data_IF_388288462822
#
_entry.id   IF_388288462822
#
_cell.length_a   1.000
_cell.length_b   1.000
_cell.length_c   1.000
_cell.angle_alpha   90.00
_cell.angle_beta   90.00
_cell.angle_gamma   90.00
#
_symmetry.space_group_name_H-M   'P 1'
#
loop_
_entity.id
_entity.type
_entity.pdbx_description
1 polymer ?
#
# COMPACT_ATOMS: atom_id res chain seq x y z
N UNK A 1 -12.05 16.77 -17.65
CA UNK A 1 -12.61 15.17 -17.94
C UNK A 1 -13.08 14.76 -15.94
N UNK A 2 -13.75 14.09 -15.83
CA UNK A 2 -14.39 13.69 -13.99
C UNK A 2 -13.12 12.93 -13.64
N UNK A 3 -12.81 12.89 -12.33
CA UNK A 3 -12.00 11.59 -11.71
C UNK A 3 -12.38 10.15 -12.17
N UNK A 4 -13.82 9.73 -11.86
CA UNK A 4 -14.80 8.92 -12.50
C UNK A 4 -14.20 8.20 -13.70
N UNK A 5 -14.51 9.10 -14.98
CA UNK A 5 -14.07 8.87 -16.08
C UNK A 5 -12.61 8.31 -16.78
N UNK A 6 -11.55 9.15 -15.94
CA UNK A 6 -10.44 9.10 -16.17
C UNK A 6 -10.36 7.41 -15.34
N UNK A 7 -10.55 7.33 -14.24
CA UNK A 7 -10.72 5.87 -13.45
C UNK A 7 -11.14 4.87 -14.66
N UNK A 8 -12.32 5.09 -15.21
CA UNK A 8 -12.82 3.84 -15.89
C UNK A 8 -11.92 3.80 -16.86
N UNK A 9 -11.50 4.52 -17.74
CA UNK A 9 -10.30 4.59 -19.06
C UNK A 9 -9.01 3.38 -18.09
N UNK A 10 -8.74 4.09 -16.94
CA UNK A 10 -7.09 3.41 -16.76
C UNK A 10 -7.53 2.01 -16.02
N UNK A 11 -8.70 1.44 -15.37
CA UNK A 11 -8.95 0.28 -14.93
C UNK A 11 -8.81 -0.88 -16.49
N UNK A 12 -9.28 -0.20 -18.16
CA UNK A 12 -9.30 -1.01 -18.96
C UNK A 12 -8.05 -1.22 -19.16
N UNK A 13 -6.99 -1.26 -18.45
CA UNK A 13 -5.60 -1.27 -18.87
C UNK A 13 -5.10 -2.24 -17.95
N UNK A 14 -4.86 -3.54 -18.30
CA UNK A 14 -3.89 -4.55 -17.47
C UNK A 14 -2.80 -3.95 -16.83
N UNK A 15 -2.63 -4.55 -15.76
CA UNK A 15 -1.41 -3.73 -15.15
C UNK A 15 -1.09 -4.56 -13.74
N UNK A 16 -1.50 -5.55 -13.34
CA UNK A 16 -1.72 -6.67 -12.53
C UNK A 16 0.43 -7.15 -12.22
N UNK A 17 0.28 -6.75 -11.43
CA UNK A 17 1.82 -7.14 -10.76
C UNK A 17 2.65 -8.26 -11.04
N UNK A 18 4.12 -8.73 -10.77
CA UNK A 18 4.26 -10.36 -10.83
C UNK A 18 5.22 -10.34 -9.92
N UNK A 19 4.75 -10.89 -8.73
CA UNK A 19 6.08 -11.31 -7.84
C UNK A 19 7.23 -12.54 -8.01
N UNK A 20 6.69 -12.76 -8.85
CA UNK A 20 7.85 -14.16 -9.81
C UNK A 20 8.95 -13.50 -10.35
N UNK A 21 8.70 -12.39 -11.03
CA UNK A 21 9.65 -11.66 -11.76
C UNK A 21 10.70 -10.65 -11.02
N UNK A 22 11.72 -10.65 -11.69
CA UNK A 22 13.51 -9.95 -10.72
C UNK A 22 13.43 -8.61 -11.86
N UNK A 23 12.57 -8.49 -12.56
CA UNK A 23 12.78 -6.94 -13.56
C UNK A 23 11.83 -5.93 -12.65
N UNK A 24 12.33 -4.48 -13.22
CA UNK A 24 11.58 -3.38 -12.87
C UNK A 24 11.32 -3.09 -14.20
N UNK A 25 9.47 -2.29 -14.37
CA UNK A 25 8.94 -2.77 -13.53
C UNK A 25 8.68 -4.50 -13.58
N UNK A 26 8.19 -5.13 -12.97
CA UNK A 26 7.61 -6.58 -12.97
C UNK A 26 7.05 -7.25 -13.80
N UNK A 27 6.13 -6.96 -14.34
CA UNK A 27 5.58 -7.49 -15.87
C UNK A 27 5.84 -5.72 -16.83
N UNK A 28 5.77 -6.19 -18.76
CA UNK A 28 5.57 -5.19 -19.15
C UNK A 28 4.70 -4.22 -19.45
N UNK A 29 3.29 -5.11 -18.99
CA UNK A 29 2.05 -4.55 -19.21
C UNK A 29 1.88 -3.18 -18.58
N UNK A 30 2.46 -2.92 -17.45
CA UNK A 30 2.80 -2.11 -16.71
C UNK A 30 3.30 -0.63 -17.53
N UNK A 31 3.57 -0.70 -18.51
CA UNK A 31 4.59 0.28 -19.38
C UNK A 31 3.41 0.61 -20.24
N UNK A 32 2.35 -0.05 -20.48
CA UNK A 32 0.73 0.61 -21.59
C UNK A 32 0.15 1.62 -20.65
N UNK A 33 0.50 1.34 -19.59
CA UNK A 33 -0.64 2.54 -18.87
C UNK A 33 0.33 3.88 -18.53
N UNK A 34 1.83 3.09 -17.83
CA UNK A 34 2.78 4.32 -18.31
C UNK A 34 2.77 5.45 -19.70
N UNK A 35 2.61 4.83 -20.45
CA UNK A 35 2.83 5.53 -21.76
C UNK A 35 1.62 6.36 -21.69
N UNK A 36 0.06 5.92 -21.58
CA UNK A 36 -1.26 6.57 -21.67
C UNK A 36 -1.28 7.71 -21.11
N UNK A 37 -0.66 7.37 -19.42
CA UNK A 37 -0.07 8.41 -18.50
C UNK A 37 0.77 9.64 -19.02
N UNK A 38 1.50 9.52 -19.61
CA UNK A 38 2.44 10.21 -20.36
C UNK A 38 1.85 11.11 -20.87
N UNK A 39 1.06 10.50 -21.95
CA UNK A 39 0.45 11.22 -23.00
C UNK A 39 -0.69 12.21 -22.64
N UNK A 40 -1.26 11.77 -21.77
CA UNK A 40 -2.57 12.60 -21.13
C UNK A 40 -2.09 14.03 -20.14
N UNK A 41 -0.85 13.56 -19.51
CA UNK A 41 -0.08 14.81 -19.15
C UNK A 41 0.44 15.37 -19.86
N UNK A 42 0.95 15.26 -21.00
CA UNK A 42 1.08 16.38 -22.25
C UNK A 42 -0.01 17.07 -22.93
N UNK A 43 -1.32 16.31 -22.89
CA UNK A 43 -2.54 17.10 -23.49
C UNK A 43 -2.92 17.99 -22.16
N UNK A 44 -2.75 17.94 -21.08
CA UNK A 44 -2.67 18.78 -20.36
C UNK A 44 -1.83 19.88 -19.78
N UNK A 45 -0.80 19.78 -20.82
CA UNK A 45 0.15 20.37 -20.70
C UNK A 45 1.51 20.73 -20.03
N UNK A 46 1.56 19.70 -19.75
CA UNK A 46 2.83 18.69 -18.59
C UNK A 46 3.47 18.27 -19.40
N UNK A 47 4.56 19.60 -20.10
CA UNK A 47 5.32 19.59 -21.26
C UNK A 47 6.80 18.18 -20.72
N UNK A 48 7.07 18.13 -19.46
CA UNK A 48 8.66 17.09 -18.79
C UNK A 48 7.92 15.99 -18.76
N UNK A 49 6.48 15.42 -18.46
CA UNK A 49 5.75 14.28 -18.44
C UNK A 49 6.77 13.35 -18.64
N UNK A 50 7.73 12.55 -18.75
CA UNK A 50 8.02 11.43 -19.48
C UNK A 50 8.04 9.84 -18.72
N UNK A 51 8.27 8.93 -19.27
CA UNK A 51 8.55 7.73 -18.34
C UNK A 51 9.80 7.32 -18.37
N UNK A 52 10.50 6.85 -17.35
CA UNK A 52 11.62 6.40 -17.34
C UNK A 52 11.93 4.84 -17.54
N UNK A 53 13.14 4.70 -17.38
CA UNK A 53 13.36 2.90 -18.54
C UNK A 53 13.22 1.74 -17.37
N UNK A 54 12.57 2.39 -15.87
CA UNK A 54 11.81 1.37 -14.93
C UNK A 54 10.22 1.54 -15.01
N UNK A 55 9.83 2.28 -15.92
CA UNK A 55 8.49 2.01 -15.75
C UNK A 55 8.18 3.52 -14.81
N UNK A 56 8.79 3.96 -13.78
CA UNK A 56 7.96 5.03 -13.12
C UNK A 56 7.88 6.77 -14.31
N UNK A 57 6.68 7.01 -14.20
CA UNK A 57 5.78 8.08 -14.46
C UNK A 57 6.48 9.78 -13.72
N UNK A 58 6.80 10.37 -13.86
CA UNK A 58 7.23 12.06 -13.43
C UNK A 58 6.79 13.04 -14.68
N UNK A 59 6.27 13.70 -13.98
CA UNK A 59 6.02 15.39 -14.53
C UNK A 59 5.70 16.25 -13.71
N UNK A 60 5.81 17.72 -13.85
CA UNK A 60 5.69 18.36 -12.90
C UNK A 60 5.03 20.26 -13.38
N UNK A 61 4.42 20.62 -12.81
CA UNK A 61 3.65 22.09 -13.46
C UNK A 61 4.35 23.13 -12.05
N UNK A 62 5.11 24.07 -13.45
CA UNK A 62 5.38 24.75 -12.81
C UNK A 62 4.47 25.82 -11.67
N UNK A 63 5.48 26.87 -10.27
CA UNK A 63 4.60 27.79 -9.69
C UNK A 63 3.97 28.19 -10.24
N UNK A 64 2.98 28.78 -9.98
CA UNK A 64 2.24 30.47 -10.29
C UNK A 64 3.24 31.85 -10.06
N UNK A 65 2.89 32.62 -10.98
CA UNK A 65 3.56 33.55 -10.49
C UNK A 65 3.49 34.55 -8.98
N UNK A 66 3.82 34.53 -8.11
CA UNK A 66 4.22 34.97 -6.65
C UNK A 66 4.28 33.77 -5.43
N UNK A 67 4.35 32.42 -6.27
CA UNK A 67 4.27 31.34 -5.57
C UNK A 67 5.34 30.41 -5.73
N UNK A 68 6.34 30.92 -6.04
CA UNK A 68 7.89 30.21 -6.43
C UNK A 68 8.46 29.74 -5.62
N UNK A 69 7.98 30.52 -4.37
CA UNK A 69 9.09 29.89 -2.88
C UNK A 69 7.99 29.23 -2.37
N UNK A 70 6.70 29.30 -2.76
CA UNK A 70 6.10 27.82 -1.67
C UNK A 70 7.12 27.01 -1.94
N UNK A 71 6.95 26.07 -1.15
CA UNK A 71 7.58 24.30 -0.91
C UNK A 71 6.75 22.95 -2.30
N UNK A 72 7.74 22.87 -3.10
CA UNK A 72 6.98 22.03 -3.87
C UNK A 72 6.15 20.86 -3.64
N UNK A 73 5.23 20.50 -4.13
CA UNK A 73 4.19 19.11 -3.79
C UNK A 73 4.40 18.33 -4.54
N UNK A 74 4.66 16.90 -4.17
CA UNK A 74 4.52 15.71 -4.74
C UNK A 74 2.91 15.12 -4.46
N UNK A 75 2.51 14.76 -5.56
CA UNK A 75 1.35 13.92 -5.53
C UNK A 75 1.46 12.50 -6.37
N UNK A 76 1.48 11.08 -5.58
CA UNK A 76 1.81 10.05 -6.06
C UNK A 76 0.75 8.91 -5.74
N UNK A 77 0.84 8.11 -6.81
CA UNK A 77 0.02 7.11 -6.60
C UNK A 77 0.88 5.68 -7.67
N UNK A 78 0.06 4.41 -7.50
CA UNK A 78 1.01 3.67 -8.37
C UNK A 78 -0.19 3.44 -9.26
N UNK A 79 0.54 2.18 -10.19
CA UNK A 79 -0.08 1.88 -11.53
C UNK A 79 -0.91 0.36 -11.59
N UNK A 80 0.08 -0.53 -11.06
CA UNK A 80 0.23 -1.68 -10.61
C UNK A 80 -1.27 -2.15 -10.03
N UNK A 81 -1.62 -3.54 -9.95
CA UNK A 81 -2.72 -3.81 -9.13
C UNK A 81 -2.31 -4.99 -8.68
N UNK A 82 -2.81 -5.18 -7.48
CA UNK A 82 -3.04 -6.69 -6.30
C UNK A 82 -2.78 -7.79 -7.31
N UNK A 83 -1.56 -9.23 -7.43
CA UNK A 83 -1.91 -10.51 -7.69
C UNK A 83 -3.01 -11.83 -7.40
N UNK A 84 -3.41 -10.96 -6.21
CA UNK A 84 -4.45 -11.89 -4.92
C UNK A 84 -5.49 -11.85 -5.82
N UNK A 85 -6.09 -11.54 -6.97
CA UNK A 85 -7.18 -11.90 -8.33
C UNK A 85 -6.85 -11.15 -9.11
N UNK A 86 -7.81 -11.92 -10.08
CA UNK A 86 -7.43 -11.20 -11.82
C UNK A 86 -7.34 -9.91 -12.05
N UNK A 87 -7.15 -9.41 -12.42
CA UNK A 87 -6.60 -7.95 -12.71
C UNK A 87 -6.89 -7.30 -14.22
N UNK A 88 -7.25 -8.60 -15.07
CA UNK A 88 -7.47 -8.13 -16.96
C UNK A 88 -9.00 -8.54 -17.38
N UNK A 89 -9.25 -7.83 -17.89
CA UNK A 89 -10.31 -7.85 -18.49
C UNK A 89 -11.19 -7.11 -17.73
N UNK A 90 -10.86 -6.14 -16.97
CA UNK A 90 -12.00 -5.86 -15.90
C UNK A 90 -13.29 -4.85 -16.71
N UNK A 91 -14.21 -5.43 -16.00
CA UNK A 91 -15.74 -4.72 -16.33
C UNK A 91 -16.48 -4.30 -15.13
N UNK A 92 -16.54 -3.08 -15.50
CA UNK A 92 -16.94 -2.28 -14.33
C UNK A 92 -18.59 -2.22 -14.40
N UNK A 93 -19.36 -2.01 -13.51
CA UNK A 93 -20.32 -1.95 -12.98
C UNK A 93 -20.87 -0.54 -12.54
N UNK A 94 -22.26 0.43 -13.18
CA UNK A 94 -22.42 1.77 -12.35
C UNK A 94 -23.70 1.52 -12.10
N UNK A 95 -24.03 1.77 -10.54
CA UNK A 95 -24.78 1.81 -9.56
C UNK A 95 -25.26 3.30 -9.19
N UNK A 96 -26.07 3.93 -10.18
CA UNK A 96 -26.74 5.53 -9.86
C UNK A 96 -27.63 5.67 -8.88
N UNK A 97 -27.75 6.12 -7.74
CA UNK A 97 -28.39 5.90 -6.68
C UNK A 97 -28.61 4.93 -6.10
N UNK A 98 -27.12 4.20 -5.76
CA UNK A 98 -27.29 3.20 -5.18
C UNK A 98 -28.16 3.24 -3.54
N UNK A 99 -28.98 1.96 -3.47
CA UNK A 99 -30.29 1.76 -2.36
C UNK A 99 -29.44 1.79 -0.97
N UNK A 100 -28.44 0.92 -0.34
CA UNK A 100 -27.51 0.81 0.46
C UNK A 100 -27.84 -0.29 0.49
N UNK A 101 -27.90 -1.64 0.01
CA UNK A 101 -28.46 -2.93 -0.24
C UNK A 101 -27.89 -3.82 -0.70
N UNK A 102 -27.79 -5.43 -0.66
CA UNK A 102 -26.90 -6.28 -0.88
C UNK A 102 -26.40 -5.80 -2.82
N UNK A 103 -25.15 -6.17 -3.08
CA UNK A 103 -25.10 -5.94 -4.72
C UNK A 103 -24.46 -6.92 -5.25
N UNK A 104 -25.29 -7.36 -5.99
CA UNK A 104 -25.23 -8.37 -7.02
C UNK A 104 -24.17 -8.22 -8.29
N UNK A 105 -23.00 -9.18 -8.47
CA UNK A 105 -21.69 -8.61 -9.16
C UNK A 105 -22.24 -9.54 -10.27
N UNK A 106 -22.42 -8.87 -11.23
CA UNK A 106 -23.06 -9.83 -12.93
C UNK A 106 -23.48 -10.43 -12.44
N UNK A 107 -23.08 -11.67 -13.79
CA UNK A 107 -23.65 -13.13 -13.06
C UNK A 107 -22.73 -14.15 -12.81
N UNK A 108 -21.57 -13.59 -11.92
CA UNK A 108 -20.76 -14.79 -11.38
C UNK A 108 -21.17 -15.30 -10.26
N UNK A 109 -22.67 -14.58 -9.75
CA UNK A 109 -23.20 -15.35 -8.88
C UNK A 109 -22.55 -14.58 -7.24
N UNK A 110 -21.76 -13.66 -7.07
CA UNK A 110 -21.53 -12.83 -5.79
C UNK A 110 -22.00 -11.95 -5.38
N UNK A 111 -22.02 -12.02 -4.35
CA UNK A 111 -22.88 -10.43 -3.86
C UNK A 111 -21.94 -10.22 -2.78
N UNK A 112 -21.83 -8.60 -3.00
CA UNK A 112 -21.15 -7.45 -1.60
C UNK A 112 -22.43 -7.36 -1.25
N UNK A 113 -22.50 -8.00 0.46
CA UNK A 113 -23.46 -8.19 1.56
C UNK A 113 -23.49 -7.09 2.67
N UNK A 114 -24.25 -6.00 2.77
CA UNK A 114 -24.16 -5.38 3.89
C UNK A 114 -24.01 -5.88 5.22
N UNK A 115 -24.22 -7.23 5.57
CA UNK A 115 -23.88 -8.00 6.82
C UNK A 115 -22.29 -8.14 6.36
N UNK A 116 -21.69 -8.45 5.71
CA UNK A 116 -20.23 -8.74 5.73
C UNK A 116 -19.57 -7.33 5.27
N UNK A 117 -20.20 -6.45 4.74
CA UNK A 117 -20.03 -5.24 4.49
C UNK A 117 -20.66 -4.20 5.15
N UNK A 118 -21.04 -3.54 6.35
CA UNK A 118 -21.89 -2.65 6.81
C UNK A 118 -21.74 -1.32 6.27
N UNK A 119 -20.85 -0.49 6.02
CA UNK A 119 -20.51 0.70 5.36
C UNK A 119 -21.16 1.12 4.28
N UNK A 120 -21.71 -0.13 3.69
CA UNK A 120 -22.05 0.10 2.40
C UNK A 120 -23.81 0.56 2.33
N UNK A 121 -24.61 0.54 3.80
CA UNK A 121 -25.38 1.57 3.85
C UNK A 121 -25.27 2.48 4.28
N UNK A 122 -24.01 3.20 4.37
CA UNK A 122 -23.82 4.96 4.81
C UNK A 122 -22.95 5.22 3.05
N UNK A 123 -23.30 4.47 2.07
CA UNK A 123 -23.02 5.06 0.78
C UNK A 123 -24.23 5.00 -0.23
N UNK A 124 -25.31 5.04 0.80
CA UNK A 124 -26.63 4.89 -0.49
C UNK A 124 -26.85 6.46 -0.71
N UNK A 125 -27.48 6.30 -1.92
CA UNK A 125 -27.73 7.68 -2.80
C UNK A 125 -26.54 8.16 -3.16
N UNK A 126 -25.46 7.13 -3.01
CA UNK A 126 -23.83 7.85 -4.05
C UNK A 126 -24.04 6.63 -5.37
N UNK A 127 -23.22 7.00 -5.88
CA UNK A 127 -23.43 6.48 -7.51
C UNK A 127 -21.79 5.40 -7.21
N UNK A 128 -22.57 4.14 -7.55
CA UNK A 128 -21.09 3.33 -6.59
C UNK A 128 -20.85 2.79 -8.16
N UNK A 129 -19.74 2.39 -7.94
CA UNK A 129 -18.57 1.38 -9.27
C UNK A 129 -18.04 0.27 -8.71
N UNK A 130 -18.69 -1.25 -8.83
CA UNK A 130 -18.24 -2.25 -8.42
C UNK A 130 -17.31 -2.79 -10.14
N UNK A 131 -17.26 -4.44 -9.58
CA UNK A 131 -16.39 -4.88 -10.38
C UNK A 131 -17.97 -6.12 -10.93
N UNK A 132 -17.91 -7.22 -12.30
CA UNK A 132 -18.90 -7.90 -12.59
C UNK A 132 -18.68 -8.90 -11.53
N UNK A 133 -17.46 -9.13 -10.74
CA UNK A 133 -17.24 -10.58 -9.62
C UNK A 133 -16.39 -11.57 -10.02
N UNK A 134 -15.83 -11.44 -11.33
CA UNK A 134 -15.06 -12.11 -11.79
C UNK A 134 -13.32 -11.26 -11.82
N UNK A 135 -13.28 -10.17 -11.55
CA UNK A 135 -11.99 -9.78 -11.29
C UNK A 135 -11.76 -9.07 -10.10
N UNK A 136 -10.43 -8.14 -9.93
CA UNK A 136 -10.83 -6.60 -9.23
C UNK A 136 -10.67 -5.42 -9.91
N UNK A 137 -11.47 -4.84 -9.37
CA UNK A 137 -11.90 -3.18 -9.79
C UNK A 137 -10.45 -2.36 -10.40
N UNK A 138 -9.44 -2.63 -9.46
CA UNK A 138 -7.98 -1.76 -9.66
C UNK A 138 -8.64 -0.15 -9.23
N UNK A 139 -9.01 0.05 -8.76
CA UNK A 139 -9.07 1.17 -7.50
C UNK A 139 -8.23 1.49 -7.06
N UNK A 140 -7.92 0.79 -6.19
CA UNK A 140 -6.37 0.51 -5.46
C UNK A 140 -5.08 -0.16 -6.90
N UNK A 141 -4.38 1.29 -7.10
CA UNK A 141 -4.46 2.43 -7.38
C UNK A 141 -4.57 3.52 -7.97
N UNK A 142 -5.74 2.82 -9.46
CA UNK A 142 -6.16 3.87 -10.41
C UNK A 142 -6.84 4.78 -9.96
N UNK A 143 -7.36 4.77 -8.68
CA UNK A 143 -8.44 5.94 -8.39
C UNK A 143 -7.26 7.19 -7.71
N UNK A 144 -6.14 7.03 -6.96
CA UNK A 144 -5.17 8.06 -6.94
C UNK A 144 -5.08 8.31 -8.11
N UNK A 145 -3.91 7.92 -9.25
CA UNK A 145 -4.20 8.03 -10.70
C UNK A 145 -4.96 9.26 -10.87
N UNK A 146 -6.02 8.88 -11.26
CA UNK A 146 -7.42 9.82 -11.75
C UNK A 146 -7.35 10.96 -10.80
N UNK A 147 -7.78 10.90 -9.72
CA UNK A 147 -7.29 12.10 -8.69
C UNK A 147 -6.61 12.90 -9.45
N UNK A 148 -5.40 12.49 -9.18
CA UNK A 148 -3.78 13.19 -9.45
C UNK A 148 -4.28 14.45 -10.29
N UNK A 149 -4.72 13.63 -11.52
CA UNK A 149 -4.84 14.29 -12.59
C UNK A 149 -5.89 15.17 -13.04
N UNK A 150 -7.17 14.84 -12.01
CA UNK A 150 -8.38 15.28 -12.03
C UNK A 150 -7.94 17.00 -11.32
N UNK A 151 -7.06 16.76 -10.05
CA UNK A 151 -6.55 17.88 -9.56
C UNK A 151 -6.18 19.07 -10.04
N UNK A 152 -4.84 18.36 -10.67
CA UNK A 152 -3.97 19.40 -12.01
C UNK A 152 -4.52 19.81 -12.89
N UNK A 153 -5.36 19.07 -13.53
CA UNK A 153 -6.46 19.52 -14.94
C UNK A 153 -7.32 21.35 -13.96
N UNK A 154 -8.34 20.90 -12.94
CA UNK A 154 -9.15 21.34 -12.51
C UNK A 154 -8.31 22.65 -11.92
N UNK A 155 -7.04 22.83 -11.42
CA UNK A 155 -6.24 23.49 -10.91
C UNK A 155 -5.46 24.31 -11.96
N UNK A 156 -5.17 23.95 -13.28
CA UNK A 156 -4.54 24.48 -14.48
C UNK A 156 -5.90 25.53 -15.36
N UNK A 157 -6.96 24.73 -15.04
CA UNK A 157 -8.29 25.00 -16.05
C UNK A 157 -8.84 26.57 -15.17
N UNK A 158 -8.78 26.42 -13.62
CA UNK A 158 -9.28 27.94 -13.10
C UNK A 158 -8.54 28.68 -12.88
N UNK A 159 -6.99 28.35 -13.22
CA UNK A 159 -6.25 29.19 -12.77
C UNK A 159 -6.07 29.43 -11.17
N UNK A 160 -5.59 28.11 -10.44
CA UNK A 160 -5.08 28.82 -8.75
C UNK A 160 -4.43 28.77 -9.02
N UNK A 161 -3.95 29.59 -7.69
CA UNK A 161 -2.65 29.89 -7.17
C UNK A 161 -2.09 28.47 -6.57
N UNK A 162 -0.72 28.13 -7.03
CA UNK A 162 0.15 27.05 -6.78
C UNK A 162 1.57 27.08 -6.55
N UNK A 163 1.85 26.52 -5.37
CA UNK A 163 3.80 26.50 -5.46
C UNK A 163 4.22 25.32 -7.07
N UNK A 164 4.97 24.78 -6.86
CA UNK A 164 5.40 23.64 -7.94
C UNK A 164 4.76 22.65 -7.34
N UNK A 165 3.72 21.89 -8.48
CA UNK A 165 3.54 20.25 -8.11
C UNK A 165 4.07 19.53 -8.99
N UNK A 166 4.57 18.19 -8.42
CA UNK A 166 5.36 17.28 -8.97
C UNK A 166 4.35 15.77 -8.79
N UNK A 167 4.22 15.53 -9.96
CA UNK A 167 3.57 14.27 -10.23
C UNK A 167 4.50 13.07 -10.21
N UNK A 168 4.19 12.12 -9.64
CA UNK A 168 4.67 10.77 -9.49
C UNK A 168 3.66 9.49 -9.99
N UNK A 169 4.07 8.56 -10.76
CA UNK A 169 2.97 7.35 -10.44
C UNK A 169 4.40 5.94 -10.56
N UNK A 170 4.19 5.22 -9.67
CA UNK A 170 5.32 4.20 -9.40
C UNK A 170 4.87 2.79 -10.13
N UNK A 171 5.98 2.05 -10.77
CA UNK A 171 5.11 0.39 -10.75
C UNK A 171 5.41 -0.41 -9.70
N UNK A 172 4.97 -1.70 -9.82
CA UNK A 172 5.71 -2.20 -8.60
C UNK A 172 5.24 -2.31 -6.94
N UNK A 173 3.88 -1.78 -6.33
CA UNK A 173 3.92 -1.24 -5.47
C UNK A 173 3.02 -2.16 -4.64
N UNK A 174 2.32 -3.30 -5.45
CA UNK A 174 1.96 -4.06 -4.57
C UNK A 174 2.50 -5.80 -4.26
N UNK A 175 3.44 -5.30 -4.77
CA UNK A 175 4.74 -6.51 -4.98
C UNK A 175 5.71 -5.52 -3.44
N UNK A 176 5.56 -4.45 -3.00
CA UNK A 176 6.92 -3.66 -2.06
C UNK A 176 7.94 -3.40 -2.62
N UNK A 177 7.59 -3.11 -4.21
CA UNK A 177 8.76 -2.42 -4.73
C UNK A 177 8.81 -1.19 -5.28
N UNK A 178 7.01 -0.57 -5.09
CA UNK A 178 6.76 0.76 -6.06
C UNK A 178 8.34 1.87 -5.55
N UNK A 179 8.34 2.27 -4.50
CA UNK A 179 9.57 2.89 -4.22
C UNK A 179 10.88 2.95 -4.41
N UNK A 180 11.53 1.62 -4.50
CA UNK A 180 12.58 1.00 -4.56
C UNK A 180 13.66 1.92 -5.79
N UNK A 181 13.10 2.09 -6.37
CA UNK A 181 13.57 2.98 -7.87
C UNK A 181 13.36 4.36 -8.09
N UNK A 182 12.32 4.95 -7.44
CA UNK A 182 12.00 6.03 -7.46
C UNK A 182 13.27 7.24 -7.16
N UNK A 183 13.39 8.18 -8.32
CA UNK A 183 13.94 9.29 -8.13
C UNK A 183 13.68 10.82 -7.52
N UNK A 184 13.63 10.50 -5.87
CA UNK A 184 13.37 11.22 -5.26
C UNK A 184 14.05 12.71 -5.62
N UNK A 185 15.09 12.89 -5.85
CA UNK A 185 15.72 14.27 -6.01
C UNK A 185 15.78 14.69 -7.81
N UNK A 186 15.57 13.91 -8.84
CA UNK A 186 15.01 14.33 -10.31
C UNK A 186 13.71 14.82 -9.86
N UNK A 187 12.65 14.01 -9.14
CA UNK A 187 11.01 13.99 -8.68
C UNK A 187 11.31 15.78 -8.01
N UNK A 188 12.19 16.12 -7.10
CA UNK A 188 12.21 17.73 -6.82
C UNK A 188 11.07 18.00 -5.94
N UNK A 189 10.55 17.23 -5.53
CA UNK A 189 9.68 18.01 -4.03
C UNK A 189 10.03 17.87 -2.86
N UNK A 190 9.80 18.53 -2.03
CA UNK A 190 9.81 19.18 -0.55
C UNK A 190 9.36 17.86 0.18
N UNK A 191 7.38 18.03 -0.33
CA UNK A 191 6.97 17.54 0.80
C UNK A 191 6.44 16.04 -0.88
N UNK A 192 5.43 15.24 -0.32
CA UNK A 192 4.49 14.62 -0.59
C UNK A 192 3.16 14.28 -0.07
N UNK A 193 1.95 13.17 -0.73
CA UNK A 193 1.01 12.60 -0.31
C UNK A 193 1.13 11.60 -1.57
N UNK A 194 1.03 10.34 -0.95
CA UNK A 194 0.55 9.12 -1.85
C UNK A 194 -1.16 9.19 -1.60
N UNK A 195 -2.10 9.25 -3.14
CA UNK A 195 -2.88 8.72 -3.01
C UNK A 195 -3.62 7.23 -2.93
N UNK A 196 -3.06 6.41 -1.89
CA UNK A 196 -3.30 5.10 -2.11
C UNK A 196 -4.09 4.67 -0.66
N UNK A 197 -4.76 5.18 -0.08
CA UNK A 197 -5.63 5.03 1.02
C UNK A 197 -7.34 4.86 1.14
N UNK A 198 -7.88 4.04 1.87
CA UNK A 198 -8.98 3.37 1.31
C UNK A 198 -10.43 4.40 1.43
N UNK A 199 -10.79 4.94 2.38
CA UNK A 199 -11.85 5.46 2.27
C UNK A 199 -11.68 7.26 1.66
N UNK A 200 -12.49 7.72 1.85
CA UNK A 200 -12.38 9.41 0.97
C UNK A 200 -12.27 10.13 3.05
N UNK A 201 -11.06 11.17 3.17
CA UNK A 201 -10.96 11.44 4.48
C UNK A 201 -9.49 10.61 5.27
N UNK A 202 -9.30 9.56 4.90
CA UNK A 202 -8.51 8.51 5.73
C UNK A 202 -6.89 9.51 5.26
N UNK A 203 -6.18 9.63 6.23
CA UNK A 203 -5.04 10.17 6.53
C UNK A 203 -3.73 9.43 7.49
N UNK A 204 -3.26 9.07 7.15
CA UNK A 204 -1.99 7.72 7.57
C UNK A 204 -1.00 8.14 7.33
N UNK A 205 -0.21 8.31 8.22
CA UNK A 205 1.31 8.53 8.72
C UNK A 205 1.79 7.84 9.58
N UNK A 206 1.40 6.81 10.43
CA UNK A 206 1.56 5.94 11.10
C UNK A 206 1.66 4.51 10.28
N UNK A 207 2.45 4.01 10.29
CA UNK A 207 2.98 2.16 9.38
C UNK A 207 3.88 1.19 10.13
N UNK A 208 3.51 -0.22 10.06
CA UNK A 208 4.76 -0.88 10.96
C UNK A 208 5.65 -0.65 10.56
N UNK A 209 6.63 -1.06 11.51
CA UNK A 209 8.25 -1.19 10.88
C UNK A 209 8.23 -3.30 10.80
N UNK A 210 8.76 -3.38 10.05
CA UNK A 210 8.65 -4.53 9.32
C UNK A 210 9.94 -5.04 9.22
N UNK A 211 10.11 -6.45 9.56
CA UNK A 211 11.29 -7.73 9.15
C UNK A 211 10.55 -9.08 8.73
N UNK A 212 11.50 -9.49 8.14
CA UNK A 212 11.45 -10.66 7.85
C UNK A 212 11.90 -11.69 8.81
N UNK A 213 12.15 -12.80 9.48
CA UNK A 213 12.67 -13.93 9.60
C UNK A 213 12.71 -14.60 9.25
N UNK A 214 14.09 -15.52 8.56
CA UNK A 214 14.07 -16.78 7.92
C UNK A 214 14.96 -17.25 8.96
N UNK A 215 14.36 -18.73 9.49
CA UNK A 215 14.61 -19.72 10.32
C UNK A 215 15.20 -21.33 9.56
N UNK A 216 16.50 -21.80 9.67
CA UNK A 216 16.68 -22.83 8.92
C UNK A 216 16.70 -24.15 10.26
N UNK A 217 16.63 -25.15 10.95
CA UNK A 217 16.91 -26.02 11.62
C UNK A 217 17.26 -27.42 11.00
N UNK A 218 18.11 -27.92 11.57
CA UNK A 218 19.01 -28.96 11.27
C UNK A 218 18.94 -30.09 12.06
N UNK A 219 18.42 -30.90 11.97
CA UNK A 219 18.28 -32.37 12.47
C UNK A 219 18.95 -33.35 11.96
N UNK A 220 18.89 -34.73 13.36
CA UNK A 220 19.62 -35.67 12.30
C UNK A 220 18.76 -36.96 12.45
N UNK A 221 18.77 -37.85 11.09
CA UNK A 221 17.74 -38.77 11.05
C UNK A 221 18.59 -40.03 10.97
N UNK A 222 17.96 -41.28 11.40
CA UNK A 222 18.26 -42.29 12.00
C UNK A 222 17.15 -43.15 12.11
N UNK A 223 17.22 -44.18 11.98
CA UNK A 223 16.30 -45.75 12.05
C UNK A 223 15.56 -45.49 13.30
N UNK A 224 14.16 -45.10 13.46
CA UNK A 224 13.48 -45.23 14.64
C UNK A 224 12.99 -45.96 15.48
N UNK A 225 13.68 -47.20 15.57
CA UNK A 225 14.01 -48.10 16.17
C UNK A 225 15.13 -48.14 17.44
N UNK A 226 16.09 -47.48 16.40
CA UNK A 226 17.14 -46.97 17.42
C UNK A 226 17.72 -45.55 17.60
N UNK A 227 16.54 -44.71 17.40
CA UNK A 227 16.73 -43.06 17.92
C UNK A 227 16.80 -42.69 19.21
N UNK A 228 16.85 -43.49 19.93
CA UNK A 228 16.82 -43.04 21.42
C UNK A 228 18.39 -42.33 21.47
N UNK A 229 18.29 -41.19 21.97
CA UNK A 229 19.42 -40.20 22.39
C UNK A 229 20.39 -39.88 21.12
N UNK A 230 19.89 -40.41 19.64
CA UNK A 230 20.72 -40.26 18.46
C UNK A 230 19.54 -39.34 17.65
N UNK A 231 18.48 -39.53 17.46
CA UNK A 231 17.71 -38.72 16.57
C UNK A 231 17.29 -37.12 16.93
N UNK A 232 17.67 -36.54 16.09
CA UNK A 232 17.33 -35.36 16.16
C UNK A 232 16.62 -34.57 15.11
N UNK A 233 15.30 -34.58 15.39
CA UNK A 233 13.76 -34.02 14.78
C UNK A 233 13.65 -32.75 14.51
N UNK A 234 14.22 -32.01 13.25
CA UNK A 234 13.86 -30.44 12.84
C UNK A 234 12.49 -29.90 13.19
N UNK A 235 11.59 -30.77 12.64
CA UNK A 235 10.35 -30.79 12.58
C UNK A 235 10.03 -30.12 14.35
N UNK A 236 10.35 -31.32 14.97
CA UNK A 236 9.96 -31.01 17.12
C UNK A 236 10.51 -29.95 17.23
N UNK A 237 11.47 -29.49 17.12
CA UNK A 237 12.63 -28.09 17.29
C UNK A 237 11.70 -26.97 16.82
N UNK A 238 11.08 -26.89 15.70
CA UNK A 238 10.55 -26.16 14.61
C UNK A 238 9.48 -25.76 15.58
N UNK A 239 8.62 -26.81 15.54
CA UNK A 239 7.49 -26.59 16.83
C UNK A 239 7.66 -25.89 17.80
N UNK A 240 8.68 -26.39 18.89
CA UNK A 240 8.73 -26.01 20.38
C UNK A 240 9.32 -24.38 19.65
N UNK A 241 10.01 -24.02 18.77
CA UNK A 241 10.41 -23.06 18.78
C UNK A 241 9.02 -21.91 18.59
N UNK A 242 8.40 -22.12 18.08
CA UNK A 242 6.88 -22.10 17.51
C UNK A 242 6.34 -21.32 18.70
N UNK A 243 6.37 -22.57 19.78
CA UNK A 243 5.31 -22.66 21.12
C UNK A 243 6.21 -21.55 21.95
N UNK A 244 6.82 -21.26 21.76
CA UNK A 244 7.67 -20.14 22.73
C UNK A 244 7.47 -18.65 22.48
N UNK A 245 7.35 -18.50 21.47
CA UNK A 245 6.43 -16.92 20.82
C UNK A 245 4.99 -16.88 21.83
N UNK A 246 4.72 -15.84 21.97
CA UNK A 246 3.53 -15.51 23.06
C UNK A 246 2.23 -15.89 21.51
N UNK A 247 1.49 -16.51 22.33
CA UNK A 247 0.36 -16.67 21.41
C UNK A 247 -0.73 -15.73 21.52
N UNK A 248 -0.97 -14.12 22.22
CA UNK A 248 -1.62 -13.13 22.01
C UNK A 248 -0.94 -12.44 20.81
N UNK A 249 0.31 -12.55 20.94
CA UNK A 249 0.75 -11.93 19.17
C UNK A 249 1.02 -11.97 18.39
N UNK A 250 -0.36 -12.43 17.90
CA UNK A 250 -0.49 -13.02 16.42
C UNK A 250 -1.30 -12.23 15.53
N UNK A 251 -1.37 -12.20 14.49
CA UNK A 251 -2.42 -10.99 13.27
C UNK A 251 -3.84 -11.28 13.71
N UNK A 252 -4.27 -12.81 14.27
CA UNK A 252 -5.30 -13.16 14.54
C UNK A 252 -5.93 -12.67 15.78
N UNK A 253 -4.94 -12.49 16.71
CA UNK A 253 -5.38 -12.01 17.88
C UNK A 253 -4.33 -10.20 18.64
N UNK A 254 -4.18 -9.68 17.32
CA UNK A 254 -4.03 -8.18 17.48
C UNK A 254 -4.81 -7.33 16.96
N UNK A 255 -5.42 -6.19 17.58
CA UNK A 255 -5.83 -4.95 16.68
C UNK A 255 -5.09 -3.86 16.84
N UNK A 256 -5.21 -2.68 16.21
CA UNK A 256 -5.03 -1.06 16.66
C UNK A 256 -3.44 -1.32 15.99
N UNK A 257 -2.93 -0.75 17.39
CA UNK A 257 -1.47 -0.71 17.40
C UNK A 257 -0.67 -2.00 18.01
N UNK A 258 -0.94 -2.93 18.53
CA UNK A 258 -0.26 -3.85 18.78
C UNK A 258 0.65 -4.55 17.91
N UNK A 259 1.62 -5.09 17.93
CA UNK A 259 2.73 -5.73 17.19
C UNK A 259 2.42 -7.41 17.29
N UNK A 260 2.76 -7.95 16.26
CA UNK A 260 2.81 -9.40 16.28
C UNK A 260 4.28 -10.11 15.37
N UNK A 261 3.98 -11.28 15.46
CA UNK A 261 4.81 -12.28 15.26
C UNK A 261 4.01 -13.65 14.24
N UNK A 262 3.76 -13.33 12.71
CA UNK A 262 3.46 -14.10 11.87
C UNK A 262 3.76 -14.84 11.45
N UNK A 263 3.47 -16.37 11.45
CA UNK A 263 3.82 -17.49 10.87
C UNK A 263 3.72 -17.64 9.49
N UNK A 264 4.75 -17.37 8.40
CA UNK A 264 3.88 -17.26 7.14
C UNK A 264 4.43 -18.95 6.20
N UNK A 265 5.30 -19.55 6.72
CA UNK A 265 5.81 -20.85 5.91
C UNK A 265 6.65 -21.57 7.14
N UNK A 266 6.13 -23.21 7.33
CA UNK A 266 6.54 -24.09 8.17
C UNK A 266 6.36 -25.60 7.02
N UNK A 267 8.01 -25.51 6.78
CA UNK A 267 8.08 -26.34 5.46
C UNK A 267 9.39 -27.68 6.15
N UNK A 268 9.15 -28.67 6.04
CA UNK A 268 10.27 -29.78 6.82
C UNK A 268 10.04 -31.15 6.81
N UNK A 269 11.12 -31.71 7.24
CA UNK A 269 11.14 -33.22 7.31
C UNK A 269 12.01 -33.62 8.59
N UNK A 270 12.57 -34.60 9.12
CA UNK A 270 13.25 -35.02 10.04
C UNK A 270 14.45 -34.27 9.89
N UNK A 271 15.37 -34.14 9.05
CA UNK A 271 16.66 -33.41 8.25
C UNK A 271 16.84 -31.53 8.44
N UNK A 272 15.92 -31.33 8.03
CA UNK A 272 15.86 -29.82 7.32
C UNK A 272 14.54 -29.40 7.76
N UNK A 273 14.07 -28.34 8.52
CA UNK A 273 13.11 -26.90 8.51
C UNK A 273 13.53 -25.85 8.40
N UNK A 274 12.25 -25.45 7.40
CA UNK A 274 12.81 -24.01 7.16
C UNK A 274 11.52 -23.68 7.47
N UNK A 275 11.13 -22.43 8.44
CA UNK A 275 10.07 -21.45 8.81
C UNK A 275 10.62 -20.25 8.52
N UNK A 276 9.48 -19.50 8.05
CA UNK A 276 9.42 -17.79 7.81
C UNK A 276 8.64 -17.18 8.02
N UNK A 277 8.69 -16.26 9.31
CA UNK A 277 7.98 -14.94 10.13
C UNK A 277 8.16 -13.36 9.48
N UNK A 278 7.02 -13.17 9.64
CA UNK A 278 6.97 -11.31 9.41
C UNK A 278 6.75 -11.04 11.25
N UNK A 279 7.60 -10.02 11.13
CA UNK A 279 7.51 -9.50 12.53
C UNK A 279 7.07 -7.68 12.32
N UNK A 280 6.15 -7.20 12.72
CA UNK A 280 5.50 -6.07 13.00
C UNK A 280 5.26 -5.39 14.13
N UNK A 281 5.44 -4.11 14.16
CA UNK A 281 5.35 -3.69 15.22
C UNK A 281 5.41 -1.93 14.95
N UNK A 282 4.65 -1.45 15.55
CA UNK A 282 4.42 0.25 15.17
C UNK A 282 5.73 1.04 16.24
N UNK A 283 5.83 0.54 17.23
CA UNK A 283 6.60 0.95 17.93
C UNK A 283 8.07 0.54 17.57
N UNK A 284 9.61 1.68 17.24
CA UNK A 284 10.97 0.87 17.10
C UNK A 284 11.53 -0.29 18.40
N UNK A 285 11.33 0.57 19.80
CA UNK A 285 11.67 -0.41 20.94
C UNK A 285 11.19 -1.79 20.59
N UNK A 286 9.80 -1.52 20.70
CA UNK A 286 9.11 -3.21 20.48
C UNK A 286 9.50 -3.98 19.44
N UNK A 287 9.58 -3.31 17.87
CA UNK A 287 9.81 -3.69 17.16
C UNK A 287 11.26 -4.74 17.13
N UNK A 288 12.32 -4.08 17.80
CA UNK A 288 13.65 -4.61 18.45
C UNK A 288 13.53 -5.60 18.87
N UNK A 289 13.02 -5.39 20.16
CA UNK A 289 12.53 -6.18 21.34
C UNK A 289 12.11 -7.57 21.05
N UNK A 290 11.11 -7.93 19.61
CA UNK A 290 10.75 -8.74 19.17
C UNK A 290 11.72 -9.16 18.29
N UNK A 291 12.74 -9.10 17.40
CA UNK A 291 13.52 -9.73 16.71
C UNK A 291 14.52 -10.33 17.80
N UNK A 292 14.74 -9.19 19.08
CA UNK A 292 15.74 -10.09 19.69
C UNK A 292 15.02 -11.15 20.89
N UNK A 293 13.74 -11.42 20.91
CA UNK A 293 12.97 -12.58 21.37
C UNK A 293 13.56 -13.69 20.61
N UNK A 294 13.20 -13.62 19.11
CA UNK A 294 13.09 -14.73 18.38
C UNK A 294 14.63 -15.14 18.54
N UNK A 295 15.85 -13.80 18.31
CA UNK A 295 17.54 -14.37 18.72
C UNK A 295 17.67 -15.01 20.04
N UNK A 296 16.88 -15.14 21.41
CA UNK A 296 16.82 -15.77 22.14
C UNK A 296 16.23 -17.15 22.58
N UNK A 297 15.41 -17.31 21.94
CA UNK A 297 14.67 -18.41 21.57
C UNK A 297 15.86 -19.42 20.54
N UNK A 298 15.93 -19.25 19.52
CA UNK A 298 16.96 -19.80 18.72
C UNK A 298 18.39 -20.29 19.36
N UNK A 299 18.94 -19.16 20.24
CA UNK A 299 20.33 -19.10 21.08
C UNK A 299 19.55 -20.35 22.36
N UNK A 300 18.58 -20.47 22.84
CA UNK A 300 18.40 -21.15 23.79
C UNK A 300 18.08 -22.63 23.00
N UNK A 301 17.34 -23.07 22.02
CA UNK A 301 17.42 -24.45 21.54
C UNK A 301 19.06 -24.53 21.02
N UNK A 302 19.43 -23.78 20.16
CA UNK A 302 21.08 -24.21 20.06
C UNK A 302 21.94 -24.74 21.44
N UNK A 303 21.61 -24.09 22.88
CA UNK A 303 22.24 -24.98 23.84
C UNK A 303 21.44 -26.23 24.19
N UNK A 304 20.37 -26.03 24.23
CA UNK A 304 19.65 -27.00 23.92
C UNK A 304 19.72 -28.47 23.24
N UNK A 305 20.15 -28.25 22.02
CA UNK A 305 20.22 -29.18 20.98
C UNK A 305 21.48 -29.52 20.52
N UNK A 306 22.63 -28.39 20.65
CA UNK A 306 23.89 -28.44 20.31
C UNK A 306 23.83 -27.34 19.14
N UNK A 307 24.92 -26.15 18.99
CA UNK A 307 25.23 -25.17 18.20
C UNK A 307 25.10 -25.70 16.97
N UNK A 308 24.57 -24.65 16.10
CA UNK A 308 24.17 -24.42 14.78
C UNK A 308 23.07 -25.23 14.84
N UNK A 309 22.31 -25.79 15.65
CA UNK A 309 20.96 -26.35 14.98
C UNK A 309 20.06 -25.62 14.52
N UNK A 310 19.90 -24.49 15.28
CA UNK A 310 19.08 -23.24 14.63
C UNK A 310 19.76 -22.05 14.20
N UNK A 311 19.34 -21.95 12.76
CA UNK A 311 20.27 -20.80 12.10
C UNK A 311 19.03 -20.17 12.06
N UNK A 312 18.94 -18.73 12.05
CA UNK A 312 18.23 -17.45 11.89
C UNK A 312 18.76 -16.59 11.36
N UNK A 313 18.22 -15.82 10.20
CA UNK A 313 18.76 -14.32 9.59
C UNK A 313 17.14 -13.94 9.77
N UNK A 314 17.41 -12.59 10.34
CA UNK A 314 16.16 -11.18 10.06
C UNK A 314 16.46 -10.05 9.23
N UNK A 315 15.69 -9.74 8.05
CA UNK A 315 15.76 -8.69 7.19
C UNK A 315 14.69 -7.60 7.78
N UNK A 316 15.31 -6.60 7.49
CA UNK A 316 14.42 -5.88 8.07
C UNK A 316 13.94 -4.86 6.77
N UNK A 317 12.69 -4.81 6.51
CA UNK A 317 12.50 -4.32 5.25
C UNK A 317 11.62 -2.87 4.97
N UNK A 318 10.99 -2.35 5.96
CA UNK A 318 10.57 -0.88 6.03
C UNK A 318 10.44 -0.65 7.78
N UNK A 319 10.35 0.59 7.51
CA UNK A 319 10.22 1.49 8.86
C UNK A 319 8.74 2.26 9.49
N UNK A 320 8.33 2.73 10.52
CA UNK A 320 7.24 3.84 10.26
C UNK A 320 7.45 5.14 10.11
N UNK A 321 6.76 5.86 9.01
CA UNK A 321 7.01 7.07 8.51
C UNK A 321 6.88 8.08 9.77
N UNK A 322 6.16 7.58 10.44
CA UNK A 322 5.84 8.61 11.80
C UNK A 322 6.99 9.09 12.11
N UNK A 323 8.16 9.11 12.26
CA UNK A 323 9.52 9.56 12.22
C UNK A 323 9.74 10.64 11.52
N UNK A 324 9.61 10.63 10.08
CA UNK A 324 10.08 11.61 9.10
C UNK A 324 8.66 11.87 8.88
N UNK A 325 7.65 12.24 9.71
CA UNK A 325 6.38 12.90 9.36
C UNK A 325 5.98 13.99 10.70
N UNK A 326 6.72 13.24 11.97
CA UNK A 326 6.32 14.01 13.03
C UNK A 326 7.55 15.61 12.69
N UNK A 327 8.12 15.81 12.41
CA UNK A 327 9.08 17.14 11.82
C UNK A 327 8.18 18.26 11.16
N UNK A 328 6.80 17.83 10.32
CA UNK A 328 6.66 18.07 9.27
C UNK A 328 4.85 18.35 9.50
N UNK A 329 4.18 17.99 10.77
CA UNK A 329 2.94 17.59 10.93
C UNK A 329 2.01 18.25 10.24
N UNK A 330 2.42 19.71 9.64
CA UNK A 330 1.70 20.41 8.86
C UNK A 330 1.44 19.86 7.52
N UNK A 331 1.90 19.02 6.79
CA UNK A 331 1.31 17.62 6.07
C UNK A 331 -0.56 17.26 7.21
N UNK A 332 -0.23 16.67 8.12
CA UNK A 332 -1.11 16.28 8.41
C UNK A 332 -2.42 17.25 8.90
N UNK A 333 -2.08 18.32 9.35
CA UNK A 333 -3.02 19.52 9.55
C UNK A 333 -4.25 20.18 8.29
N UNK A 334 -2.95 19.93 7.40
CA UNK A 334 -3.45 20.96 6.20
C UNK A 334 -4.56 19.58 5.44
N UNK A 335 -4.10 18.42 5.58
CA UNK A 335 -4.83 17.32 5.10
C UNK A 335 -5.92 17.33 5.95
N UNK A 336 -6.03 17.54 7.55
CA UNK A 336 -7.22 17.55 8.40
C UNK A 336 -8.44 17.98 7.79
N UNK A 337 -7.33 19.83 7.67
CA UNK A 337 -8.81 20.95 7.28
C UNK A 337 -9.32 21.01 6.04
N UNK A 338 -8.54 19.87 4.93
CA UNK A 338 -8.62 20.37 3.68
C UNK A 338 -10.01 18.93 3.63
N UNK A 339 -10.24 18.09 4.43
CA UNK A 339 -10.97 17.54 4.89
C UNK A 339 -12.35 18.06 5.50
N UNK A 340 -12.11 18.35 6.37
CA UNK A 340 -13.44 19.16 6.83
C UNK A 340 -14.20 20.28 6.26
N UNK A 341 -12.88 21.32 4.83
CA UNK A 341 -13.59 22.27 3.91
C UNK A 341 -14.50 21.27 3.03
N UNK A 342 -13.92 19.99 2.70
CA UNK A 342 -14.77 19.47 1.71
C UNK A 342 -15.79 18.23 2.14
N UNK A 343 -16.59 19.23 3.37
CA UNK A 343 -17.20 18.06 4.14
C UNK A 343 -17.07 16.77 4.63
N UNK A 344 -16.10 16.60 4.63
CA UNK A 344 -15.35 14.95 5.10
C UNK A 344 -14.88 14.99 7.22
N UNK A 345 -15.18 13.76 7.55
CA UNK A 345 -14.79 13.60 8.95
C UNK A 345 -13.52 12.98 8.69
N UNK A 346 -12.62 13.82 8.86
CA UNK A 346 -10.90 13.23 9.25
C UNK A 346 -10.94 12.37 9.72
N UNK A 347 -10.34 10.89 9.19
CA UNK A 347 -9.75 10.04 9.55
C UNK A 347 -8.41 9.20 10.03
N UNK A 348 -7.98 9.18 10.84
CA UNK A 348 -6.46 9.21 11.25
C UNK A 348 -6.16 7.72 11.58
N UNK A 349 -5.95 7.05 10.96
CA UNK A 349 -5.64 5.78 11.37
C UNK A 349 -4.28 5.56 11.09
N UNK A 350 -3.55 4.07 11.41
CA UNK A 350 -1.93 3.83 11.36
C UNK A 350 -2.65 2.84 10.25
N UNK A 351 -1.48 2.63 9.44
CA UNK A 351 -1.65 1.41 8.15
C UNK A 351 -0.92 0.24 9.29
N UNK A 352 -1.79 -1.20 9.00
CA UNK A 352 -1.11 -2.25 9.70
C UNK A 352 -0.33 -2.98 8.75
N UNK A 353 0.31 -2.55 7.64
CA UNK A 353 0.93 -2.92 6.61
C UNK A 353 2.12 -2.18 6.13
N UNK A 354 2.64 -1.71 5.30
CA UNK A 354 3.18 -0.71 4.72
C UNK A 354 3.10 0.03 3.36
N UNK A 355 4.06 1.23 2.59
CA UNK A 355 3.38 2.08 2.07
C UNK A 355 4.06 2.20 0.78
N UNK A 356 3.93 3.03 -0.43
CA UNK A 356 5.30 3.79 -0.98
C UNK A 356 5.68 4.88 -0.37
N UNK A 357 4.69 5.70 0.49
CA UNK A 357 5.08 7.06 1.13
C UNK A 357 5.69 6.70 2.45
N UNK A 358 5.59 5.65 2.82
CA UNK A 358 6.58 5.12 3.94
C UNK A 358 8.13 5.09 3.43
N UNK A 359 8.20 4.39 2.70
CA UNK A 359 9.41 4.12 1.72
C UNK A 359 9.81 5.55 1.33
N UNK A 360 9.58 6.13 0.62
CA UNK A 360 9.85 7.98 0.10
C UNK A 360 10.18 8.69 1.24
N UNK A 361 9.32 8.45 2.29
CA UNK A 361 9.93 9.23 3.77
C UNK A 361 11.37 8.95 4.38
N UNK A 362 11.60 7.54 4.13
CA UNK A 362 13.01 7.59 4.75
C UNK A 362 14.16 8.01 3.05
N UNK A 363 13.39 7.79 1.88
CA UNK A 363 14.15 8.24 1.18
C UNK A 363 14.41 9.83 1.43
N UNK A 364 14.17 10.64 2.22
CA UNK A 364 13.58 12.20 2.69
C UNK A 364 12.63 12.94 1.46
N UNK A 365 11.77 12.30 1.39
CA UNK A 365 10.41 12.70 0.88
C UNK A 365 9.46 12.32 1.61
N UNK A 366 8.93 13.41 3.00
CA UNK A 366 8.20 13.02 3.91
C UNK A 366 6.92 12.81 2.83
N UNK A 367 6.05 11.54 2.89
CA UNK A 367 4.99 11.46 2.74
C UNK A 367 4.02 10.99 3.03
N UNK A 368 3.04 11.25 3.60
CA UNK A 368 1.81 10.62 4.42
C UNK A 368 0.71 10.41 3.06
N UNK A 369 0.08 8.89 3.77
CA UNK A 369 -1.08 8.33 2.51
C UNK A 369 -2.39 9.09 2.98
N UNK A 370 -3.11 9.19 1.47
CA UNK A 370 -4.34 9.62 1.64
C UNK A 370 -5.50 8.72 1.05
N UNK A 371 -6.93 8.88 1.49
CA UNK A 371 -7.60 8.18 1.12
C UNK A 371 -8.46 8.49 -0.06
N UNK A 372 -9.10 7.33 -0.78
CA UNK A 372 -9.27 7.74 -2.29
C UNK A 372 -11.24 7.44 -2.05
N UNK A 373 -11.18 6.90 -1.40
CA UNK A 373 -12.69 6.72 -1.57
C UNK A 373 -12.80 5.18 -1.71
N UNK A 374 -12.16 4.42 -1.80
CA UNK A 374 -12.40 2.92 -2.70
C UNK A 374 -12.70 2.30 -1.15
N UNK A 375 -12.94 0.76 -1.54
CA UNK A 375 -13.52 -0.01 -0.76
C UNK A 375 -13.08 -1.09 -1.02
N UNK A 376 -12.77 -2.20 -0.38
CA UNK A 376 -12.78 -3.95 -0.17
C UNK A 376 -11.67 -4.47 -1.27
N UNK A 377 -10.51 -3.37 -1.58
CA UNK A 377 -9.34 -3.74 -2.23
C UNK A 377 -8.66 -5.35 -1.98
N UNK A 378 -7.81 -5.78 -3.23
CA UNK A 378 -7.30 -7.08 -3.38
C UNK A 378 -8.25 -8.07 -3.86
N UNK A 379 -9.14 -7.74 -4.15
CA UNK A 379 -10.83 -8.45 -4.41
C UNK A 379 -11.83 -8.42 -5.44
N UNK A 380 -12.20 -9.46 -5.60
CA UNK A 380 -13.51 -9.42 -6.20
C UNK A 380 -14.77 -8.50 -5.68
N UNK A 381 -14.24 -8.06 -4.76
CA UNK A 381 -15.81 -7.13 -3.73
C UNK A 381 -15.12 -5.60 -3.63
N UNK A 382 -14.05 -5.54 -4.52
CA UNK A 382 -13.57 -4.48 -4.52
C UNK A 382 -14.40 -3.03 -5.05
N UNK A 383 -14.56 -2.26 -4.71
CA UNK A 383 -15.57 -1.08 -5.04
C UNK A 383 -15.25 0.23 -4.87
N UNK A 384 -15.61 1.17 -5.73
CA UNK A 384 -15.81 2.57 -4.99
C UNK A 384 -16.97 3.48 -5.53
N UNK A 385 -17.02 4.62 -5.08
CA UNK A 385 -17.80 6.03 -5.28
C UNK A 385 -17.36 7.28 -5.73
N UNK A 386 -18.45 7.58 -6.81
CA UNK A 386 -18.10 8.70 -7.87
C UNK A 386 -18.05 9.96 -6.83
N UNK A 387 -18.77 10.08 -5.92
CA UNK A 387 -18.70 10.98 -5.07
C UNK A 387 -17.61 11.08 -4.05
N UNK A 388 -17.35 9.78 -3.78
CA UNK A 388 -15.82 9.54 -2.61
C UNK A 388 -14.55 10.36 -3.77
N UNK A 389 -14.87 9.80 -4.78
CA UNK A 389 -13.35 10.64 -5.97
C UNK A 389 -13.60 11.89 -5.84
N UNK A 390 -15.06 12.61 -6.11
CA UNK A 390 -14.77 13.92 -6.43
C UNK A 390 -14.49 14.43 -5.14
N UNK A 391 -14.78 14.02 -3.73
CA UNK A 391 -14.48 14.48 -2.34
C UNK A 391 -12.80 14.69 -1.71
N UNK A 392 -12.33 13.64 -2.40
CA UNK A 392 -10.52 13.03 -2.35
C UNK A 392 -10.16 14.12 -3.50
N UNK A 393 -10.73 14.35 -4.76
CA UNK A 393 -10.22 15.50 -5.69
C UNK A 393 -10.64 17.31 -4.79
N UNK A 394 -11.16 17.33 -4.16
CA UNK A 394 -11.52 18.67 -4.01
C UNK A 394 -10.65 19.07 -2.49
N UNK A 395 -10.42 17.64 -1.96
CA UNK A 395 -9.39 17.55 -0.57
C UNK A 395 -8.06 17.75 -1.18
N UNK A 396 -7.50 17.36 -2.10
CA UNK A 396 -6.39 17.39 -2.36
C UNK A 396 -5.93 18.96 -3.14
N UNK A 397 -7.10 19.24 -3.58
CA UNK A 397 -7.06 20.77 -4.52
C UNK A 397 -7.09 21.42 -3.37
N UNK A 398 -7.65 21.37 -2.42
CA UNK A 398 -7.59 22.39 -1.07
C UNK A 398 -6.22 22.47 -0.26
N UNK A 399 -5.01 21.20 -0.56
CA UNK A 399 -3.91 20.91 0.39
C UNK A 399 -2.90 21.72 -0.50
N UNK A 400 -3.50 21.78 -2.18
CA UNK A 400 -2.62 22.64 -2.89
C UNK A 400 -2.69 23.75 -2.56
N UNK A 401 -3.73 24.32 -2.70
CA UNK A 401 -4.03 25.86 -2.54
C UNK A 401 -3.55 26.35 -0.93
N UNK A 402 -3.31 25.65 0.36
CA UNK A 402 -2.58 25.51 1.45
C UNK A 402 -1.13 25.84 1.24
N UNK A 403 -0.18 25.00 0.48
CA UNK A 403 0.74 25.06 0.22
C UNK A 403 1.21 26.67 -0.54
N UNK A 404 0.87 26.91 -1.34
CA UNK A 404 0.84 28.41 -2.26
C UNK A 404 0.97 29.60 -1.22
N UNK A 405 0.35 29.22 0.12
CA UNK A 405 0.24 30.91 0.87
C UNK A 405 1.26 30.33 1.84
#
# INVERSE_FOLDING_TARGET
MKAYERFLKYVSVWTTSDETSETVPSADRELVLAELLVEEMKELGIEDARVDEKGYVYGSVPATPGCENAPALGLIAHMDTAPDAPGDNIHPQIIEKYDGKDVVLGTSGKTIKVEEFPYLADLKGRTLITTDGTTLLGADDKAGIAEVLTVVDEILKEGLPHGKICIGFTPDEEIARGAKHFDVEGFGADYGYTLDGSTEGEIQYENFNASTACITIHGVSVHTGTAKDVLVNSQTIGTEFHQMLPVSERPETTEGYEGFYHLVSFNGNVTETKMKYFIRDFDTEGFHARAAKMQEIADSLNEKYGAGTVEMEIVESYYNMCEKIKPCMQLIEYAKKAAENADIVPDVAPIRGGTDGARLSFKGLPCPNLGTGGYAFHGVYEHITVEGMDKAVAMVKDIVGMFAK
#
